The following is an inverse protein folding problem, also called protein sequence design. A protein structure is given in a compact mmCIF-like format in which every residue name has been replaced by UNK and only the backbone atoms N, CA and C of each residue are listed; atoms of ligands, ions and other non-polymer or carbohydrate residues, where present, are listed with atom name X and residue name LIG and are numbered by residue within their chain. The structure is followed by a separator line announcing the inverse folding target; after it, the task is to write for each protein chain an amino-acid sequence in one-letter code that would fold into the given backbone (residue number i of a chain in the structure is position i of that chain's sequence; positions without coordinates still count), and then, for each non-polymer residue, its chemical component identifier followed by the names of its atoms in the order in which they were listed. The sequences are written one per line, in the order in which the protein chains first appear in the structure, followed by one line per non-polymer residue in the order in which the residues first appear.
data_IF_204379935833
#
_entry.id   IF_204379935833
#
_cell.length_a   1.000
_cell.length_b   1.000
_cell.length_c   1.000
_cell.angle_alpha   90.00
_cell.angle_beta   90.00
_cell.angle_gamma   90.00
#
_symmetry.space_group_name_H-M   'P 1'
#
loop_
_entity.id
_entity.type
_entity.pdbx_description
1 polymer ?
#
# COMPACT_ATOMS: atom_id res chain seq x y z
N UNK A 1 -0.16 -0.50 6.62
CA UNK A 1 -0.25 -1.25 8.30
C UNK A 1 1.05 -2.38 8.23
N UNK A 2 1.11 -3.65 7.58
CA UNK A 2 2.33 -3.96 7.72
C UNK A 2 3.19 -4.24 7.10
N UNK A 3 3.94 -3.08 6.66
CA UNK A 3 4.87 -3.30 5.95
C UNK A 3 5.19 -1.99 7.01
N UNK A 4 4.55 -0.80 7.81
CA UNK A 4 4.92 -0.41 9.06
C UNK A 4 5.39 -0.98 10.58
N UNK A 5 4.47 -2.37 10.46
CA UNK A 5 4.54 -2.62 11.68
C UNK A 5 5.97 -3.94 12.23
N UNK A 6 6.03 -4.24 10.56
CA UNK A 6 7.50 -5.11 10.39
C UNK A 6 8.38 -4.16 10.55
N UNK A 7 8.33 -2.95 9.95
CA UNK A 7 10.02 -1.89 9.70
C UNK A 7 9.91 -1.87 11.33
N UNK A 8 9.41 -1.25 11.92
CA UNK A 8 8.98 -1.27 13.52
C UNK A 8 9.53 -2.02 14.59
N UNK A 9 9.46 -3.19 14.16
CA UNK A 9 10.25 -4.47 14.77
C UNK A 9 11.39 -4.67 14.03
N UNK A 10 11.94 -4.45 13.08
CA UNK A 10 13.55 -4.08 12.57
C UNK A 10 13.88 -3.05 12.98
N UNK A 11 13.29 -1.97 13.31
CA UNK A 11 13.99 -0.70 13.68
C UNK A 11 14.45 -0.81 15.20
N UNK A 12 13.39 -1.33 16.15
CA UNK A 12 13.34 -1.72 17.34
C UNK A 12 14.47 -2.65 17.67
N UNK A 13 14.81 -3.48 16.55
CA UNK A 13 16.03 -4.66 17.08
C UNK A 13 16.97 -3.95 16.68
N UNK A 14 17.15 -2.91 16.27
CA UNK A 14 18.76 -1.60 16.04
C UNK A 14 18.93 -1.32 14.65
N UNK A 15 18.58 -2.21 14.22
CA UNK A 15 18.30 -1.85 12.69
C UNK A 15 17.95 -0.60 11.81
N UNK A 16 18.51 -0.01 11.06
CA UNK A 16 18.80 1.69 10.44
C UNK A 16 16.89 2.05 10.01
N UNK A 17 16.46 2.80 10.04
CA UNK A 17 15.45 3.58 10.00
C UNK A 17 15.42 3.04 8.44
N UNK A 18 15.77 2.81 7.33
CA UNK A 18 16.29 2.58 5.54
C UNK A 18 16.26 1.19 5.62
N UNK A 19 16.95 0.56 6.15
CA UNK A 19 16.80 -0.97 6.16
C UNK A 19 15.85 -1.44 6.35
N UNK A 20 15.28 -1.06 8.00
CA UNK A 20 14.08 -1.75 8.70
C UNK A 20 12.63 -1.68 7.53
N UNK A 21 12.76 -0.22 7.15
CA UNK A 21 11.18 -0.14 5.79
C UNK A 21 11.61 -0.78 4.60
N UNK A 22 12.75 -1.21 3.68
CA UNK A 22 13.08 -2.12 2.99
C UNK A 22 12.84 -3.49 3.15
N UNK A 23 13.22 -3.78 4.15
CA UNK A 23 12.99 -5.63 4.84
C UNK A 23 11.10 -5.23 4.83
N UNK A 24 10.58 -4.85 5.53
CA UNK A 24 9.28 -4.42 5.56
C UNK A 24 8.42 -4.21 4.53
N UNK A 25 9.14 -3.47 3.09
CA UNK A 25 8.39 -3.28 2.27
C UNK A 25 8.75 -4.73 1.06
N UNK A 26 9.84 -5.38 1.10
CA UNK A 26 10.25 -6.28 0.51
C UNK A 26 9.02 -7.50 1.18
N UNK A 27 9.09 -7.92 2.19
CA UNK A 27 8.29 -9.08 2.99
C UNK A 27 6.90 -8.97 2.76
N UNK A 28 6.23 -7.58 2.00
CA UNK A 28 5.06 -7.80 2.33
C UNK A 28 4.35 -7.28 0.04
N UNK A 29 5.80 -7.11 -0.54
CA UNK A 29 5.52 -6.83 -1.83
C UNK A 29 4.80 -8.24 -2.40
N UNK A 30 4.80 -9.12 -2.06
CA UNK A 30 3.84 -10.00 -2.83
C UNK A 30 2.84 -10.55 -2.51
N UNK A 31 2.38 -10.40 -1.22
CA UNK A 31 0.88 -10.33 -0.47
C UNK A 31 0.21 -8.99 -1.43
N UNK A 32 0.52 -8.16 -1.29
CA UNK A 32 0.01 -6.87 -1.35
C UNK A 32 -0.34 -6.77 -3.24
N UNK A 33 0.74 -7.54 -3.98
CA UNK A 33 0.37 -7.64 -5.46
C UNK A 33 -0.52 -8.97 -5.75
N UNK A 34 -0.42 -9.73 -4.97
CA UNK A 34 -1.35 -10.85 -4.71
C UNK A 34 -3.00 -10.15 -4.47
N UNK A 35 -3.34 -9.86 -3.66
CA UNK A 35 -4.47 -9.08 -3.02
C UNK A 35 -5.02 -7.92 -3.93
N UNK A 36 -4.48 -7.26 -4.74
CA UNK A 36 -4.62 -6.38 -5.53
C UNK A 36 -4.77 -6.57 -6.57
N UNK A 37 -4.18 -7.54 -7.12
CA UNK A 37 -4.42 -8.29 -8.40
C UNK A 37 -5.93 -9.32 -8.55
N UNK A 38 -6.15 -10.14 -7.36
CA UNK A 38 -7.34 -10.83 -7.74
C UNK A 38 -8.78 -9.71 -7.16
N UNK A 39 -8.65 -8.60 -6.14
CA UNK A 39 -9.61 -7.87 -6.31
C UNK A 39 -9.56 -7.18 -7.49
N UNK A 40 -8.75 -6.60 -8.08
CA UNK A 40 -9.17 -5.92 -9.59
C UNK A 40 -9.74 -7.50 -10.85
N UNK A 41 -9.31 -8.28 -10.36
CA UNK A 41 -9.70 -9.48 -11.63
C UNK A 41 -11.33 -9.68 -11.24
N UNK A 42 -11.55 -9.47 -9.63
CA UNK A 42 -13.20 -9.91 -9.27
C UNK A 42 -14.07 -8.35 -9.84
N UNK A 43 -13.47 -7.22 -9.94
CA UNK A 43 -14.00 -6.58 -10.13
C UNK A 43 -14.17 -5.87 -12.03
N UNK A 44 -13.47 -6.74 -12.63
CA UNK A 44 -13.36 -6.46 -14.21
C UNK A 44 -15.19 -6.84 -14.67
N UNK A 45 -15.77 -7.98 -14.25
CA UNK A 45 -17.06 -8.13 -14.77
C UNK A 45 -18.35 -6.68 -14.13
N UNK A 46 -18.17 -6.07 -13.47
CA UNK A 46 -18.57 -4.92 -13.05
C UNK A 46 -18.31 -3.62 -13.58
N UNK A 47 -16.75 -3.57 -14.36
CA UNK A 47 -16.15 -2.70 -15.13
C UNK A 47 -16.69 -2.74 -16.59
N UNK A 48 -17.55 -4.19 -17.38
CA UNK A 48 -17.56 -4.79 -18.56
C UNK A 48 -19.59 -4.37 -18.18
N UNK A 49 -20.12 -4.40 -17.36
CA UNK A 49 -21.05 -5.25 -16.95
C UNK A 49 -22.03 -4.49 -17.90
N UNK A 50 -23.13 -4.93 -18.41
CA UNK A 50 -24.38 -4.39 -19.46
C UNK A 50 -25.58 -4.57 -18.87
N UNK A 51 -26.79 -3.74 -19.84
CA UNK A 51 -28.18 -4.06 -19.18
C UNK A 51 -28.64 -2.76 -18.32
N UNK A 52 -29.36 -3.03 -17.33
CA UNK A 52 -29.96 -2.33 -16.77
C UNK A 52 -29.15 -1.49 -15.57
N UNK A 53 -29.03 -0.21 -15.09
CA UNK A 53 -27.84 0.40 -14.72
C UNK A 53 -26.33 -0.19 -14.69
N UNK A 54 -26.02 -0.01 -15.67
CA UNK A 54 -24.78 -0.72 -16.88
C UNK A 54 -23.66 0.16 -16.21
N UNK A 55 -24.11 1.37 -16.44
CA UNK A 55 -23.25 2.76 -16.10
C UNK A 55 -23.16 2.95 -14.67
N UNK A 56 -23.89 2.71 -13.93
CA UNK A 56 -23.71 3.16 -12.43
C UNK A 56 -22.43 1.87 -12.06
N UNK A 57 -22.59 0.59 -12.40
CA UNK A 57 -21.43 -0.70 -12.64
C UNK A 57 -20.04 -0.34 -12.91
N UNK A 58 -20.35 0.43 -14.07
CA UNK A 58 -19.13 0.40 -14.91
C UNK A 58 -18.40 1.62 -14.22
N UNK A 59 -19.04 2.70 -13.80
CA UNK A 59 -18.35 3.72 -12.94
C UNK A 59 -17.70 3.11 -11.85
N UNK A 60 -18.18 2.28 -10.28
CA UNK A 60 -17.84 1.72 -9.91
C UNK A 60 -17.10 1.11 -10.38
N UNK A 61 -16.90 0.02 -11.35
CA UNK A 61 -15.83 -1.12 -11.77
C UNK A 61 -14.38 0.29 -11.78
N UNK A 62 -14.79 1.04 -13.07
CA UNK A 62 -13.51 1.39 -12.89
C UNK A 62 -12.58 2.85 -12.44
N UNK A 63 -13.96 2.93 -11.28
CA UNK A 63 -12.96 4.04 -10.14
C UNK A 63 -12.26 3.12 -9.43
N UNK A 64 -12.78 1.67 -8.64
CA UNK A 64 -12.34 0.79 -7.81
C UNK A 64 -10.82 0.57 -8.85
N UNK A 65 -10.72 0.33 -10.07
CA UNK A 65 -9.73 -0.45 -10.93
C UNK A 65 -8.51 0.37 -10.73
N UNK A 66 -8.93 1.96 -10.69
CA UNK A 66 -7.93 2.65 -11.23
C UNK A 66 -7.72 3.10 -10.03
N UNK A 67 -8.26 3.37 -8.93
CA UNK A 67 -7.86 3.74 -7.31
C UNK A 67 -6.72 2.50 -6.39
N UNK A 68 -7.49 1.00 -6.96
CA UNK A 68 -6.55 0.09 -6.86
C UNK A 68 -5.32 -0.54 -7.35
N UNK A 69 -4.93 0.23 -8.46
CA UNK A 69 -3.63 0.52 -9.18
C UNK A 69 -2.95 1.54 -8.78
N UNK A 70 -3.52 2.41 -8.87
CA UNK A 70 -2.65 3.39 -8.22
C UNK A 70 -2.45 3.33 -6.44
N UNK A 71 -3.52 3.27 -6.22
CA UNK A 71 -3.11 2.91 -4.25
C UNK A 71 -1.89 2.03 -4.18
N UNK A 72 -2.03 0.79 -4.68
CA UNK A 72 -0.93 -0.12 -4.85
C UNK A 72 0.27 0.62 -4.97
N UNK A 73 0.69 1.09 -6.11
CA UNK A 73 1.92 1.84 -6.77
C UNK A 73 2.15 3.09 -5.51
N UNK A 74 1.40 3.46 -5.17
CA UNK A 74 1.79 4.73 -4.76
C UNK A 74 2.17 4.44 -3.06
N UNK A 75 1.79 3.11 -2.63
CA UNK A 75 1.92 2.47 -1.21
C UNK A 75 2.80 2.02 -0.93
N UNK A 76 3.15 1.12 -2.14
CA UNK A 76 4.69 0.22 -2.18
C UNK A 76 5.71 1.54 -2.18
N UNK A 77 5.67 2.46 -2.68
CA UNK A 77 7.05 3.35 -2.64
C UNK A 77 7.05 4.46 -1.44
N UNK A 78 5.39 5.03 -1.30
CA UNK A 78 5.53 6.14 -0.20
C UNK A 78 5.08 5.39 1.12
N UNK A 79 5.33 4.34 1.81
CA UNK A 79 4.68 3.76 2.68
C UNK A 79 6.14 3.68 3.65
N UNK A 80 6.97 2.92 2.61
CA UNK A 80 8.53 3.16 3.42
C UNK A 80 9.24 4.21 2.92
N UNK A 81 8.71 5.13 2.50
CA UNK A 81 9.67 6.63 2.52
C UNK A 81 8.88 7.18 3.77
N UNK A 82 7.54 7.61 3.97
CA UNK A 82 7.06 8.42 4.96
C UNK A 82 7.62 7.14 6.16
N UNK A 83 7.47 6.06 6.47
CA UNK A 83 8.47 5.55 7.50
C UNK A 83 9.60 6.16 7.85
N UNK A 84 10.32 6.20 7.06
CA UNK A 84 11.82 6.31 6.74
C UNK A 84 11.64 8.21 7.51
N UNK A 85 11.07 8.94 6.47
CA UNK A 85 11.03 10.43 7.09
C UNK A 85 10.11 11.01 8.33
N UNK A 86 9.47 9.75 8.81
CA UNK A 86 8.99 10.32 10.30
C UNK A 86 9.83 9.65 11.10
N UNK A 87 10.75 8.81 10.49
CA UNK A 87 11.90 8.49 12.05
C UNK A 87 13.00 9.58 11.90
N UNK A 88 13.34 9.99 10.45
CA UNK A 88 13.65 11.12 10.91
C UNK A 88 13.48 12.39 11.79
N UNK A 89 12.70 12.54 11.06
CA UNK A 89 11.93 14.09 12.31
C UNK A 89 11.65 13.86 13.58
N UNK A 90 11.17 12.63 14.31
CA UNK A 90 11.12 12.18 15.68
C UNK A 90 12.70 12.25 16.04
N UNK A 91 13.97 12.07 15.62
CA UNK A 91 14.72 11.87 16.08
C UNK A 91 15.56 13.47 16.44
N UNK A 92 14.94 14.56 15.62
CA UNK A 92 15.07 15.88 15.51
C UNK A 92 14.43 16.20 16.71
N UNK A 93 13.58 15.66 17.77
CA UNK A 93 12.85 16.45 18.95
C UNK A 93 13.46 15.85 20.21
N UNK A 94 14.26 16.34 20.89
CA UNK A 94 14.77 16.50 21.68
C UNK A 94 13.35 15.97 22.62
N UNK A 95 12.86 15.04 23.36
CA UNK A 95 11.96 15.17 24.22
C UNK A 95 12.64 15.67 25.38
N UNK A 96 12.58 16.69 25.64
CA UNK A 96 12.66 17.92 27.18
C UNK A 96 12.58 17.70 28.35
#
# INVERSE_FOLDING_TARGET
ILIVEFAEARYRAGSSAVDAALQGARLRLRPIVMTSLAFIAGVIPLALATGAGAVSRREIGMSVIGGMLSGTLLAIVLVPLFFVLVRRAGKARPVA
#
